data_IF_301990082127
#
_entry.id   IF_301990082127
#
_cell.length_a   1.000
_cell.length_b   1.000
_cell.length_c   1.000
_cell.angle_alpha   90.00
_cell.angle_beta   90.00
_cell.angle_gamma   90.00
#
_symmetry.space_group_name_H-M   'P 1'
#
loop_
_entity.id
_entity.type
_entity.pdbx_description
1 polymer ?
#
# COMPACT_ATOMS: atom_id res chain seq x y z
N UNK A 1 63.30 20.31 -33.46
CA UNK A 1 62.04 19.87 -32.52
C UNK A 1 61.17 20.21 -31.68
N UNK A 2 59.67 20.65 -32.02
CA UNK A 2 58.93 20.26 -32.03
C UNK A 2 58.12 20.18 -30.41
N UNK A 3 57.16 21.58 -30.52
CA UNK A 3 56.23 21.59 -29.39
C UNK A 3 56.14 21.29 -27.82
N UNK A 4 55.99 22.26 -27.34
CA UNK A 4 55.36 22.81 -25.79
C UNK A 4 53.84 22.44 -26.21
N UNK A 5 53.29 21.30 -25.67
CA UNK A 5 51.88 21.49 -24.85
C UNK A 5 51.63 22.02 -23.76
N UNK A 6 51.06 23.10 -23.32
CA UNK A 6 49.88 23.28 -22.36
C UNK A 6 48.61 23.30 -22.58
N UNK A 7 47.88 22.43 -22.39
CA UNK A 7 45.52 23.12 -22.20
C UNK A 7 45.63 22.19 -21.16
N UNK A 8 44.79 22.85 -20.09
CA UNK A 8 44.13 22.21 -18.93
C UNK A 8 42.72 23.40 -19.60
N UNK A 9 42.13 22.91 -20.40
CA UNK A 9 40.50 23.69 -20.24
C UNK A 9 39.80 22.61 -20.59
N UNK A 10 38.43 21.66 -20.27
CA UNK A 10 37.51 22.68 -20.17
C UNK A 10 36.54 21.89 -18.95
N UNK A 11 36.58 22.80 -17.96
CA UNK A 11 35.11 22.31 -16.93
C UNK A 11 34.23 23.93 -16.66
N UNK A 12 32.90 24.24 -17.55
CA UNK A 12 32.21 25.26 -17.33
C UNK A 12 31.56 25.99 -18.62
N UNK A 13 31.02 24.90 -19.31
CA UNK A 13 29.96 25.52 -20.38
C UNK A 13 28.58 25.04 -20.59
N UNK A 14 28.28 24.14 -19.50
CA UNK A 14 27.18 23.69 -19.66
C UNK A 14 26.02 23.72 -18.67
N UNK A 15 25.76 25.52 -18.03
CA UNK A 15 25.36 25.79 -16.99
C UNK A 15 24.39 26.81 -17.38
N UNK A 16 24.18 27.47 -19.08
CA UNK A 16 23.75 28.75 -19.51
C UNK A 16 22.93 28.01 -20.48
N UNK A 17 21.97 27.06 -20.11
CA UNK A 17 20.39 27.06 -21.10
C UNK A 17 19.34 26.34 -20.27
N UNK A 18 18.65 26.88 -19.44
CA UNK A 18 17.75 26.98 -18.56
C UNK A 18 17.07 27.77 -18.52
N UNK A 19 17.43 28.89 -18.83
CA UNK A 19 17.22 30.19 -18.47
C UNK A 19 16.07 31.00 -19.05
N UNK A 20 15.86 30.45 -20.26
CA UNK A 20 14.82 31.16 -21.07
C UNK A 20 13.24 30.53 -21.22
N UNK A 21 12.62 29.38 -20.88
CA UNK A 21 11.91 29.15 -20.84
C UNK A 21 10.25 29.39 -19.69
N UNK A 22 10.50 30.56 -19.84
CA UNK A 22 9.52 31.51 -18.59
C UNK A 22 9.48 32.92 -19.51
N UNK A 23 8.34 32.90 -20.41
CA UNK A 23 7.43 34.53 -20.32
C UNK A 23 6.50 33.73 -22.03
N UNK A 24 5.32 33.51 -21.45
CA UNK A 24 3.98 33.44 -22.43
C UNK A 24 3.14 32.73 -21.33
N UNK A 25 1.54 33.28 -21.19
CA UNK A 25 1.18 34.89 -21.33
C UNK A 25 -0.02 34.52 -20.66
N UNK A 26 -0.43 35.68 -19.93
CA UNK A 26 -1.95 35.98 -19.01
C UNK A 26 -2.78 36.28 -19.99
N UNK A 27 -3.74 35.40 -20.02
CA UNK A 27 -5.26 36.45 -20.44
C UNK A 27 -6.57 35.60 -19.40
N UNK A 28 -7.88 36.03 -19.32
CA UNK A 28 -8.59 36.30 -19.47
C UNK A 28 -9.27 35.49 -18.05
N UNK A 29 -10.07 36.23 -17.08
CA UNK A 29 -11.08 35.79 -16.12
C UNK A 29 -12.54 36.15 -17.09
N UNK A 30 -13.28 35.09 -16.82
CA UNK A 30 -14.80 34.77 -17.21
C UNK A 30 -15.54 34.46 -16.08
N UNK A 31 -15.80 35.36 -15.24
CA UNK A 31 -17.28 34.94 -14.34
C UNK A 31 -18.20 34.89 -15.11
N UNK A 32 -19.17 33.48 -14.74
CA UNK A 32 -20.33 33.37 -15.43
C UNK A 32 -21.27 32.92 -14.38
N UNK A 33 -21.89 34.19 -13.52
CA UNK A 33 -22.91 33.73 -12.63
C UNK A 33 -24.01 33.72 -13.60
N UNK A 34 -24.56 33.17 -13.31
CA UNK A 34 -26.05 32.26 -13.95
C UNK A 34 -27.05 32.35 -12.82
N UNK A 35 -28.12 33.42 -12.81
CA UNK A 35 -29.27 33.52 -12.50
C UNK A 35 -30.26 34.00 -13.28
N UNK A 36 -31.28 33.43 -13.29
CA UNK A 36 -32.41 33.60 -13.84
C UNK A 36 -33.82 32.47 -13.07
N UNK A 37 -34.86 32.89 -13.64
CA UNK A 37 -35.50 33.51 -11.82
C UNK A 37 -36.97 32.88 -11.85
N UNK A 38 -37.09 32.46 -10.09
CA UNK A 38 -38.45 32.51 -9.89
C UNK A 38 -38.55 32.39 -8.76
N UNK A 39 -38.79 33.09 -7.26
CA UNK A 39 -38.77 32.82 -6.05
C UNK A 39 -39.76 32.05 -5.07
N UNK A 40 -39.37 31.37 -4.27
CA UNK A 40 -39.75 30.98 -2.98
C UNK A 40 -40.95 30.51 -2.73
N UNK A 41 -41.19 30.31 -1.43
CA UNK A 41 -40.84 29.28 -0.81
C UNK A 41 -41.75 28.03 0.02
N UNK A 42 -40.85 26.54 0.47
CA UNK A 42 -41.58 25.93 1.16
C UNK A 42 -40.89 25.16 2.21
N UNK A 43 -40.73 25.32 3.47
CA UNK A 43 -40.18 24.01 4.36
C UNK A 43 -40.97 23.40 5.06
N UNK A 44 -40.32 22.13 5.20
CA UNK A 44 -40.74 21.29 6.29
C UNK A 44 -41.76 19.60 5.44
N UNK A 45 -41.12 18.83 5.94
CA UNK A 45 -40.68 17.95 6.83
C UNK A 45 -40.28 16.18 6.17
N UNK A 46 -39.17 15.62 7.23
CA UNK A 46 -38.79 14.37 6.76
C UNK A 46 -39.48 13.30 6.45
N UNK A 47 -39.19 12.63 6.26
CA UNK A 47 -38.74 10.63 6.36
C UNK A 47 -39.51 10.02 5.66
N UNK A 48 -38.07 9.03 5.13
CA UNK A 48 -38.10 7.06 4.79
C UNK A 48 -37.02 7.24 4.48
N UNK A 49 -35.87 5.66 4.46
CA UNK A 49 -36.99 4.21 5.17
C UNK A 49 -35.72 3.74 5.96
N UNK A 50 -36.25 2.24 6.65
CA UNK A 50 -35.50 1.42 7.31
C UNK A 50 -34.90 0.63 6.16
N UNK A 51 -33.79 -0.20 6.57
CA UNK A 51 -33.31 -1.78 6.43
C UNK A 51 -32.30 -1.68 5.88
N UNK A 52 -31.13 -2.77 5.78
CA UNK A 52 -31.36 -4.30 6.92
C UNK A 52 -29.55 -4.11 7.42
N UNK A 53 -28.91 -4.81 8.03
CA UNK A 53 -28.06 -5.12 8.57
C UNK A 53 -27.48 -6.71 8.38
N UNK A 54 -26.14 -6.48 8.03
CA UNK A 54 -25.56 -7.98 7.73
C UNK A 54 -24.64 -8.36 9.02
N UNK A 55 -25.46 -8.99 10.30
CA UNK A 55 -24.60 -9.59 11.07
C UNK A 55 -23.41 -10.28 10.57
N UNK A 56 -22.38 -9.61 11.18
CA UNK A 56 -20.89 -10.81 11.23
C UNK A 56 -20.54 -10.93 12.58
N UNK A 57 -20.52 -12.53 13.07
CA UNK A 57 -20.52 -12.44 14.96
C UNK A 57 -19.18 -12.58 14.58
N UNK A 58 -18.36 -11.62 15.05
CA UNK A 58 -16.89 -11.79 15.82
C UNK A 58 -16.85 -11.86 17.22
N UNK A 59 -17.01 -12.63 17.75
CA UNK A 59 -17.21 -12.75 19.10
C UNK A 59 -15.94 -12.01 20.25
N UNK A 60 -16.72 -11.30 20.85
CA UNK A 60 -16.11 -10.76 22.05
C UNK A 60 -14.95 -9.36 21.71
N UNK A 61 -15.87 -8.00 21.24
CA UNK A 61 -15.01 -6.58 21.31
C UNK A 61 -15.80 -5.89 22.49
N UNK A 62 -14.73 -5.34 23.42
CA UNK A 62 -15.17 -4.43 24.37
C UNK A 62 -14.29 -3.08 23.99
N UNK A 63 -15.31 -2.62 23.02
CA UNK A 63 -15.00 -1.19 22.82
C UNK A 63 -16.23 -0.02 22.75
N UNK A 64 -16.04 0.37 24.24
CA UNK A 64 -16.33 1.11 24.90
C UNK A 64 -15.76 2.54 24.20
N UNK A 65 -15.83 3.32 22.84
CA UNK A 65 -15.68 4.46 22.54
C UNK A 65 -17.08 5.02 22.18
N UNK A 66 -16.43 6.40 23.03
CA UNK A 66 -17.22 7.36 22.97
C UNK A 66 -16.79 8.47 21.72
N UNK A 67 -18.15 8.96 21.36
CA UNK A 67 -18.14 9.33 19.67
C UNK A 67 -18.15 11.11 20.49
N UNK A 68 -16.68 11.57 19.76
CA UNK A 68 -16.48 13.12 19.63
C UNK A 68 -16.45 14.08 18.86
N UNK A 69 -16.57 14.67 17.98
CA UNK A 69 -16.83 15.23 16.54
C UNK A 69 -15.45 16.32 16.52
N UNK A 70 -14.75 16.36 15.89
CA UNK A 70 -13.65 16.91 15.10
C UNK A 70 -12.69 16.42 14.49
N UNK A 71 -12.65 17.43 13.12
CA UNK A 71 -11.26 16.69 11.99
C UNK A 71 -10.42 16.85 12.73
N UNK A 72 -9.77 15.85 13.10
CA UNK A 72 -8.20 15.68 12.59
C UNK A 72 -7.98 13.98 12.22
N UNK A 73 -7.72 14.00 11.39
CA UNK A 73 -6.96 12.34 10.75
C UNK A 73 -6.43 12.19 12.20
N UNK A 74 -6.75 11.03 12.82
CA UNK A 74 -5.42 10.09 13.48
C UNK A 74 -5.31 9.33 13.17
N UNK A 75 -3.94 8.88 12.95
CA UNK A 75 -3.11 7.57 12.06
C UNK A 75 -3.39 6.91 13.33
N UNK A 76 -3.92 5.68 12.64
CA UNK A 76 -4.41 4.43 13.73
C UNK A 76 -2.93 4.32 13.55
N UNK A 77 -2.14 3.90 14.80
CA UNK A 77 -1.06 2.89 15.25
C UNK A 77 -2.07 2.21 16.02
N UNK A 78 -1.98 0.55 15.62
CA UNK A 78 -2.34 0.20 16.84
C UNK A 78 -1.43 -0.28 18.12
N UNK A 79 -1.98 -0.16 19.54
CA UNK A 79 -1.20 -0.31 20.44
C UNK A 79 -1.12 -1.61 20.87
N UNK A 80 0.50 -2.41 20.89
CA UNK A 80 0.96 -3.32 20.80
C UNK A 80 0.27 -3.93 22.26
N UNK A 81 -0.56 -4.87 22.25
CA UNK A 81 -1.42 -5.68 23.20
C UNK A 81 -0.44 -6.84 23.79
N UNK A 82 -0.78 -6.72 25.34
CA UNK A 82 0.18 -7.46 25.98
C UNK A 82 -0.80 -8.19 26.88
N UNK A 83 -1.05 -9.75 26.03
CA UNK A 83 -1.82 -10.64 27.14
C UNK A 83 -0.76 -11.86 26.82
N UNK A 84 -0.85 -12.90 28.17
CA UNK A 84 -0.30 -13.93 28.53
C UNK A 84 -1.30 -14.97 27.09
N UNK A 85 -0.15 -16.18 26.99
CA UNK A 85 -0.05 -16.25 25.45
C UNK A 85 0.04 -15.59 24.35
N UNK A 86 0.04 -14.52 24.33
CA UNK A 86 0.96 -13.44 22.94
C UNK A 86 2.56 -14.14 23.04
N UNK A 87 2.56 -14.49 21.88
CA UNK A 87 4.11 -14.61 20.84
C UNK A 87 4.67 -13.70 20.22
N UNK A 88 5.18 -13.56 19.87
CA UNK A 88 6.19 -12.23 18.94
C UNK A 88 6.85 -12.88 17.85
N UNK A 89 6.79 -12.26 16.57
CA UNK A 89 7.13 -12.76 15.55
C UNK A 89 7.59 -11.47 14.86
N UNK A 90 8.63 -11.02 13.96
CA UNK A 90 9.42 -10.16 13.49
C UNK A 90 8.80 -10.17 12.53
N UNK A 91 7.92 -9.06 11.64
CA UNK A 91 7.55 -8.62 10.26
C UNK A 91 8.79 -7.99 9.80
N UNK A 92 9.05 -8.14 8.67
CA UNK A 92 9.61 -7.54 7.65
C UNK A 92 9.15 -6.68 6.54
N UNK A 93 9.33 -5.71 6.56
CA UNK A 93 8.61 -4.56 5.66
C UNK A 93 9.66 -3.57 4.89
N UNK A 94 9.26 -3.35 3.72
CA UNK A 94 10.45 -3.04 2.89
C UNK A 94 9.81 -1.57 3.44
N UNK A 95 10.82 -0.27 2.87
CA UNK A 95 10.24 1.27 2.99
C UNK A 95 11.79 1.51 2.46
N UNK A 96 11.80 2.14 0.61
CA UNK A 96 12.78 3.20 0.00
C UNK A 96 14.04 2.66 0.85
N UNK A 97 14.78 1.68 0.35
CA UNK A 97 15.88 1.33 0.27
C UNK A 97 16.64 0.96 1.82
N UNK A 98 15.62 0.32 2.36
CA UNK A 98 15.72 -0.34 3.93
C UNK A 98 14.54 -1.79 4.40
N UNK A 99 15.18 -2.37 5.00
CA UNK A 99 14.03 -2.94 5.50
C UNK A 99 14.18 -2.82 6.91
N UNK A 100 12.56 -2.23 7.15
CA UNK A 100 12.05 -2.05 8.51
C UNK A 100 11.56 -3.33 9.12
N UNK A 101 11.71 -3.33 10.60
CA UNK A 101 10.89 -4.36 11.33
C UNK A 101 10.42 -4.66 12.30
N UNK A 102 9.32 -5.08 12.68
CA UNK A 102 8.11 -4.91 13.67
C UNK A 102 7.72 -5.92 14.69
N UNK A 103 8.01 -6.16 15.74
CA UNK A 103 7.76 -7.27 16.47
C UNK A 103 5.61 -7.24 16.59
N UNK A 104 5.59 -8.34 15.93
CA UNK A 104 4.28 -8.72 15.94
C UNK A 104 3.45 -9.35 17.17
N UNK A 105 2.35 -9.12 17.72
CA UNK A 105 1.67 -9.79 18.80
C UNK A 105 1.14 -11.16 17.72
N UNK A 106 1.30 -12.36 18.27
CA UNK A 106 0.17 -13.15 17.36
C UNK A 106 -0.25 -14.21 18.89
N UNK A 107 -1.23 -15.11 18.85
CA UNK A 107 -1.78 -16.20 19.47
C UNK A 107 -1.81 -17.51 18.89
N UNK A 108 -1.26 -18.97 19.22
CA UNK A 108 -0.95 -19.79 18.65
C UNK A 108 -0.18 -20.46 18.32
N UNK A 109 -0.68 -21.05 16.80
CA UNK A 109 0.22 -21.45 16.04
C UNK A 109 0.53 -20.55 14.88
N UNK A 110 1.80 -20.13 14.62
CA UNK A 110 2.06 -19.28 13.79
C UNK A 110 2.02 -19.88 11.87
N UNK A 111 0.85 -19.00 10.95
CA UNK A 111 1.05 -19.31 9.98
C UNK A 111 1.18 -18.32 9.12
N UNK A 112 1.40 -18.80 7.76
CA UNK A 112 1.69 -17.85 6.08
C UNK A 112 0.79 -16.50 6.51
N UNK A 113 -1.36 -17.19 6.97
CA UNK A 113 -2.30 -16.06 6.97
C UNK A 113 -2.28 -15.43 8.01
N UNK A 114 -1.23 -15.81 9.24
CA UNK A 114 -1.75 -14.83 10.56
C UNK A 114 -0.25 -13.77 10.05
N UNK A 115 0.79 -13.93 9.12
CA UNK A 115 2.04 -13.48 9.01
C UNK A 115 1.39 -12.29 8.04
N UNK A 116 1.00 -12.46 7.43
CA UNK A 116 0.00 -11.59 6.21
C UNK A 116 -0.83 -10.79 6.89
N UNK A 117 -1.58 -11.04 8.16
CA UNK A 117 -3.14 -10.10 8.70
C UNK A 117 -2.20 -9.42 9.52
N UNK A 118 -0.51 -9.75 9.92
CA UNK A 118 0.54 -9.06 10.95
C UNK A 118 0.47 -7.91 9.59
N UNK A 119 0.97 -8.10 8.96
CA UNK A 119 1.44 -6.86 7.63
C UNK A 119 0.33 -5.95 7.68
N UNK A 120 -0.78 -6.56 7.02
CA UNK A 120 -2.10 -5.87 6.76
C UNK A 120 -2.20 -5.00 8.26
N UNK A 121 -2.23 -5.27 9.33
CA UNK A 121 -2.61 -4.64 10.24
C UNK A 121 -1.51 -3.64 11.13
N UNK A 122 -0.33 -4.02 10.60
CA UNK A 122 0.66 -3.26 10.85
C UNK A 122 0.55 -1.69 9.54
N UNK A 123 0.69 -2.14 8.53
CA UNK A 123 1.05 -1.06 7.28
C UNK A 123 -0.23 -0.75 6.99
N UNK A 124 -1.75 -0.71 7.47
CA UNK A 124 -2.90 -1.10 6.60
C UNK A 124 -3.17 -0.71 5.01
N UNK A 125 -2.42 -1.80 4.33
CA UNK A 125 -2.66 -1.74 3.23
C UNK A 125 -3.71 -3.05 3.20
N UNK A 126 -4.59 -3.22 2.21
CA UNK A 126 -5.40 -4.50 2.23
C UNK A 126 -4.66 -5.21 1.09
N UNK A 127 -4.12 -6.70 2.09
CA UNK A 127 -4.07 -7.58 1.87
C UNK A 127 -5.09 -8.40 1.44
N UNK A 128 -6.03 -8.58 1.15
CA UNK A 128 -7.51 -9.39 1.26
C UNK A 128 -6.55 -10.43 -0.37
N UNK A 129 -6.22 -11.68 -0.01
CA UNK A 129 -5.58 -12.77 -0.84
C UNK A 129 -6.33 -14.31 -0.30
N UNK A 130 -6.45 -15.22 -1.19
CA UNK A 130 -6.27 -16.46 -0.70
C UNK A 130 -4.84 -17.18 -0.46
N UNK A 131 -4.47 -17.73 0.74
CA UNK A 131 -3.55 -18.28 0.86
C UNK A 131 -3.16 -19.63 0.63
N UNK A 132 -2.91 -20.14 -0.10
CA UNK A 132 -2.80 -21.75 -0.51
C UNK A 132 -1.35 -22.59 -0.16
N UNK A 133 -1.11 -22.91 1.35
CA UNK A 133 -0.23 -23.78 1.85
C UNK A 133 -0.03 -25.55 1.05
N UNK A 134 0.72 -25.74 0.76
CA UNK A 134 1.63 -27.17 0.50
C UNK A 134 2.11 -27.25 0.64
N UNK A 135 3.36 -28.88 0.91
CA UNK A 135 4.45 -29.53 1.55
C UNK A 135 5.88 -27.80 1.18
N UNK A 136 5.88 -27.20 1.66
CA UNK A 136 7.09 -26.65 1.18
C UNK A 136 7.02 -25.39 0.07
N UNK A 137 5.62 -25.16 -0.30
CA UNK A 137 5.30 -24.62 -1.00
C UNK A 137 4.28 -23.41 -0.45
N UNK A 138 4.16 -22.21 -0.44
CA UNK A 138 3.16 -20.94 -0.24
C UNK A 138 2.59 -20.48 -1.95
N UNK A 139 1.50 -20.50 -2.46
CA UNK A 139 0.71 -19.68 -3.04
C UNK A 139 -0.16 -18.59 -2.67
N UNK A 140 0.17 -17.13 -2.88
CA UNK A 140 -1.02 -16.10 -2.19
C UNK A 140 -1.87 -15.98 -3.56
N UNK A 141 -2.66 -16.05 -3.75
CA UNK A 141 -4.03 -15.85 -4.53
C UNK A 141 -4.42 -14.33 -4.63
N UNK A 142 -4.05 -13.03 -5.21
CA UNK A 142 -4.81 -11.80 -4.47
C UNK A 142 -5.97 -11.55 -5.12
N UNK A 143 -6.72 -11.24 -4.27
CA UNK A 143 -8.18 -10.19 -4.81
C UNK A 143 -8.08 -9.44 -5.05
N UNK A 144 -9.20 -9.08 -6.26
CA UNK A 144 -8.84 -7.78 -6.95
C UNK A 144 -9.29 -6.37 -5.91
N UNK A 145 -9.55 -6.88 -4.94
CA UNK A 145 -10.09 -5.57 -3.45
C UNK A 145 -8.85 -5.56 -2.99
N UNK A 146 -7.77 -6.58 -3.28
CA UNK A 146 -5.76 -5.61 -2.39
C UNK A 146 -5.53 -4.67 -3.19
N UNK A 147 -4.95 -4.11 -2.48
CA UNK A 147 -4.05 -2.65 -2.75
C UNK A 147 -3.51 -2.68 -4.07
N UNK A 148 -2.90 -4.27 -4.55
CA UNK A 148 -2.13 -4.74 -5.79
C UNK A 148 -3.29 -4.11 -6.77
N UNK A 149 -4.58 -4.01 -6.67
CA UNK A 149 -5.57 -3.69 -7.74
C UNK A 149 -6.10 -2.68 -7.26
N UNK A 150 -6.65 -2.41 -6.32
CA UNK A 150 -7.38 -1.25 -5.63
C UNK A 150 -7.12 0.08 -5.63
N UNK A 151 -5.43 0.21 -5.62
CA UNK A 151 -4.42 1.28 -5.57
C UNK A 151 -4.39 1.51 -4.16
N UNK A 152 -3.33 2.79 -4.37
CA UNK A 152 -2.76 3.16 -2.60
C UNK A 152 -4.27 3.35 -2.15
N UNK A 153 -3.88 2.91 -0.65
CA UNK A 153 -4.89 3.16 0.49
C UNK A 153 -4.99 4.46 0.64
N UNK A 154 -6.30 4.62 0.97
CA UNK A 154 -6.46 6.08 1.58
C UNK A 154 -6.34 6.16 3.02
N UNK A 155 -5.82 5.50 3.74
CA UNK A 155 -4.84 5.49 4.74
C UNK A 155 -4.40 4.58 4.88
N UNK A 156 -3.05 4.92 5.28
CA UNK A 156 -1.86 4.01 6.05
C UNK A 156 -1.13 4.56 6.92
N UNK A 157 -0.60 3.50 7.84
CA UNK A 157 0.32 3.78 8.85
C UNK A 157 1.79 4.44 8.22
N UNK A 158 1.65 5.85 9.21
CA UNK A 158 2.80 6.92 8.15
C UNK A 158 4.06 6.76 8.34
N UNK A 159 4.50 5.24 8.70
CA UNK A 159 5.99 4.79 8.96
C UNK A 159 6.06 3.92 8.06
N UNK A 160 5.08 2.95 7.70
CA UNK A 160 4.99 2.31 5.98
C UNK A 160 4.19 3.17 4.23
N UNK A 161 4.42 4.44 5.03
CA UNK A 161 3.53 5.03 3.87
C UNK A 161 4.48 5.02 2.08
N UNK A 162 3.24 4.87 1.11
CA UNK A 162 4.40 4.54 0.04
C UNK A 162 2.93 5.54 -0.89
N UNK A 163 3.54 6.47 -1.63
CA UNK A 163 3.15 7.36 -2.43
C UNK A 163 2.94 6.87 -4.15
N UNK A 164 3.40 5.65 -4.12
CA UNK A 164 3.29 5.46 -5.73
C UNK A 164 3.33 4.08 -5.86
N UNK A 165 2.45 3.57 -6.84
CA UNK A 165 1.44 2.30 -6.92
C UNK A 165 2.88 1.37 -6.94
N UNK A 166 3.57 1.59 -7.73
CA UNK A 166 4.96 0.05 -8.63
C UNK A 166 5.79 0.29 -7.00
N UNK A 167 5.98 1.56 -6.25
CA UNK A 167 6.24 1.25 -5.40
C UNK A 167 5.76 0.50 -4.05
N UNK A 168 4.68 0.82 -4.19
CA UNK A 168 3.50 -0.42 -2.92
C UNK A 168 3.16 -1.17 -3.69
N UNK A 169 3.12 -2.25 -4.66
CA UNK A 169 3.31 -3.40 -5.18
C UNK A 169 4.71 -4.27 -5.10
N UNK A 170 6.05 -3.46 -5.28
CA UNK A 170 7.06 -3.96 -5.11
C UNK A 170 6.97 -4.23 -3.39
N UNK A 171 6.58 -3.37 -2.88
CA UNK A 171 7.03 -3.37 -1.37
C UNK A 171 6.19 -4.29 -0.71
N UNK A 172 4.87 -4.53 -0.86
CA UNK A 172 3.65 -5.32 -0.49
C UNK A 172 4.45 -7.01 -0.78
N UNK A 173 4.96 -7.18 -2.71
CA UNK A 173 5.23 -8.19 -2.73
C UNK A 173 6.63 -8.70 -2.18
N UNK A 174 7.38 -7.72 -1.83
CA UNK A 174 8.50 -8.15 -1.41
C UNK A 174 8.86 -8.20 0.18
N UNK A 175 7.81 -7.54 1.07
CA UNK A 175 7.83 -8.04 2.35
C UNK A 175 6.80 -9.16 2.40
N UNK A 176 5.83 -9.61 2.29
CA UNK A 176 5.27 -11.03 2.03
C UNK A 176 6.39 -11.95 1.85
N UNK A 177 6.86 -11.96 0.76
CA UNK A 177 7.81 -12.62 0.63
C UNK A 177 8.78 -13.12 1.62
N UNK A 178 9.64 -11.92 2.10
CA UNK A 178 10.75 -11.75 3.35
C UNK A 178 10.38 -12.32 4.62
N UNK A 179 8.99 -12.00 4.46
CA UNK A 179 8.10 -12.13 6.13
C UNK A 179 8.11 -13.79 6.22
N UNK A 180 7.48 -14.02 5.37
CA UNK A 180 7.08 -15.53 4.98
C UNK A 180 8.70 -16.83 5.31
N UNK A 181 9.76 -16.72 4.45
CA UNK A 181 11.03 -16.92 4.91
C UNK A 181 11.44 -17.30 5.96
N UNK A 182 11.58 -16.05 6.26
CA UNK A 182 12.31 -15.37 7.84
C UNK A 182 11.53 -16.07 8.95
N UNK A 183 9.92 -16.39 8.87
CA UNK A 183 9.22 -17.00 10.08
C UNK A 183 9.02 -18.32 9.59
N UNK A 184 8.84 -18.94 8.67
CA UNK A 184 8.13 -20.30 8.52
C UNK A 184 9.77 -20.77 7.99
N UNK A 185 10.48 -19.97 7.46
CA UNK A 185 12.33 -21.38 7.21
C UNK A 185 12.21 -20.93 5.60
N UNK A 186 13.49 -20.94 5.49
CA UNK A 186 13.66 -20.89 3.81
C UNK A 186 13.67 -22.19 2.76
N UNK A 187 12.95 -23.49 3.47
CA UNK A 187 12.81 -24.23 2.65
C UNK A 187 11.37 -23.46 1.56
N UNK A 188 10.44 -23.03 2.25
CA UNK A 188 9.40 -22.86 1.57
C UNK A 188 9.59 -21.65 0.48
N UNK A 189 9.05 -21.86 -0.57
CA UNK A 189 8.98 -21.44 -1.82
C UNK A 189 7.52 -20.61 -2.17
N UNK A 190 7.65 -19.23 -2.28
CA UNK A 190 6.60 -18.39 -2.46
C UNK A 190 5.98 -17.99 -3.24
N UNK A 191 4.84 -18.30 -4.30
CA UNK A 191 4.56 -17.84 -5.48
C UNK A 191 3.25 -16.71 -5.23
N UNK A 192 3.29 -15.86 -6.55
CA UNK A 192 1.90 -15.30 -6.27
C UNK A 192 1.28 -15.71 -8.31
N UNK A 193 -0.37 -15.75 -7.55
CA UNK A 193 -1.15 -15.42 -8.77
C UNK A 193 -2.27 -14.56 -8.47
N UNK A 194 -3.12 -14.38 -9.57
CA UNK A 194 -4.32 -13.45 -9.61
C UNK A 194 -5.48 -14.28 -8.50
N UNK A 195 -6.90 -13.83 -8.59
CA UNK A 195 -7.66 -14.61 -7.66
C UNK A 195 -7.93 -16.03 -8.63
N UNK A 196 -8.12 -16.34 -9.76
CA UNK A 196 -8.26 -17.40 -10.76
C UNK A 196 -6.78 -18.32 -10.89
N UNK A 197 -5.66 -17.67 -10.27
CA UNK A 197 -4.84 -18.73 -10.61
C UNK A 197 -3.62 -18.66 -11.34
N UNK A 198 -4.11 -17.50 -12.37
CA UNK A 198 -3.14 -17.45 -13.30
C UNK A 198 -2.51 -16.51 -13.08
N UNK A 199 -1.42 -15.85 -14.00
CA UNK A 199 0.04 -14.93 -13.73
C UNK A 199 -0.52 -13.73 -12.96
N UNK A 200 -0.20 -13.15 -12.01
CA UNK A 200 -0.33 -12.01 -11.41
C UNK A 200 0.10 -11.01 -12.05
N UNK A 201 -0.78 -10.33 -13.05
CA UNK A 201 -1.15 -9.34 -13.67
C UNK A 201 -1.03 -7.70 -13.52
N UNK A 202 0.17 -6.75 -12.82
CA UNK A 202 -0.33 -5.55 -12.52
C UNK A 202 -0.24 -4.37 -13.44
N UNK A 203 -1.52 -4.35 -14.18
CA UNK A 203 -1.64 -3.23 -15.47
C UNK A 203 -0.83 -2.12 -15.12
N UNK A 204 -1.23 -1.32 -14.85
CA UNK A 204 -1.18 0.16 -13.72
C UNK A 204 0.59 0.10 -13.76
N UNK A 205 0.89 -0.28 -13.64
CA UNK A 205 2.66 -0.74 -13.56
C UNK A 205 3.46 -1.54 -14.52
N UNK A 206 2.87 -2.30 -15.55
CA UNK A 206 3.65 -3.00 -16.60
C UNK A 206 3.95 -4.29 -16.19
N UNK A 207 3.44 -4.89 -15.39
CA UNK A 207 4.82 -5.69 -14.22
C UNK A 207 3.57 -6.95 -14.96
N UNK A 208 4.09 -8.15 -14.97
CA UNK A 208 3.82 -9.73 -14.81
C UNK A 208 4.43 -10.45 -14.19
N UNK A 209 3.58 -11.09 -12.88
CA UNK A 209 4.43 -12.29 -12.47
C UNK A 209 4.08 -13.35 -12.73
N UNK A 210 4.91 -14.45 -13.29
CA UNK A 210 4.27 -15.83 -13.63
C UNK A 210 4.06 -16.69 -12.33
N UNK A 211 2.77 -16.90 -12.62
CA UNK A 211 1.82 -18.05 -11.24
C UNK A 211 3.02 -19.42 -11.00
N UNK A 212 3.80 -19.90 -12.33
CA UNK A 212 4.09 -21.14 -12.01
C UNK A 212 6.06 -20.94 -11.66
N UNK A 213 6.28 -19.78 -11.27
CA UNK A 213 7.16 -19.45 -11.15
C UNK A 213 7.67 -18.65 -9.48
N UNK A 214 8.75 -19.76 -8.77
CA UNK A 214 9.28 -18.95 -7.32
C UNK A 214 9.48 -17.56 -7.66
N UNK A 215 8.85 -17.02 -6.77
CA UNK A 215 9.03 -15.43 -6.60
C UNK A 215 10.27 -15.24 -5.95
N UNK A 216 11.03 -13.92 -6.36
CA UNK A 216 12.29 -14.05 -5.59
C UNK A 216 12.11 -12.18 -4.97
N UNK A 217 11.97 -11.25 -5.80
CA UNK A 217 11.69 -10.02 -5.97
C UNK A 217 11.16 -9.29 -7.14
N UNK A 218 10.59 -8.02 -6.59
CA UNK A 218 9.89 -7.31 -7.65
C UNK A 218 10.75 -6.69 -9.22
N UNK A 219 11.71 -6.28 -8.18
CA UNK A 219 12.45 -5.52 -9.66
C UNK A 219 12.99 -6.44 -10.97
N UNK A 220 12.75 -7.45 -10.73
CA UNK A 220 13.18 -8.83 -11.87
C UNK A 220 12.16 -8.72 -12.73
N UNK A 221 11.32 -8.03 -12.77
CA UNK A 221 9.90 -8.16 -13.80
C UNK A 221 9.25 -6.84 -14.44
#
# INVERSE_FOLDING_TARGET
MKHFVLQRTSRSLLALALAMYLLFSLTACSKMENVSPNGEPTRRTTQSAENAGLTYDLGGSNVQGVLSSGEDIEYYVPAPVKNPGDRTVTLFIWNVDTWKTVQWHYRDTLTAKKLLAGLAYVTNWDLTCEVKPATQKLTFRWDKASSLFSGIPLRQNKEYWIGNQKELDACILDSVYKTMLENLGPSYTVYYADAEGNDLELTDVGVTIPANVPYSNFWQY
#
